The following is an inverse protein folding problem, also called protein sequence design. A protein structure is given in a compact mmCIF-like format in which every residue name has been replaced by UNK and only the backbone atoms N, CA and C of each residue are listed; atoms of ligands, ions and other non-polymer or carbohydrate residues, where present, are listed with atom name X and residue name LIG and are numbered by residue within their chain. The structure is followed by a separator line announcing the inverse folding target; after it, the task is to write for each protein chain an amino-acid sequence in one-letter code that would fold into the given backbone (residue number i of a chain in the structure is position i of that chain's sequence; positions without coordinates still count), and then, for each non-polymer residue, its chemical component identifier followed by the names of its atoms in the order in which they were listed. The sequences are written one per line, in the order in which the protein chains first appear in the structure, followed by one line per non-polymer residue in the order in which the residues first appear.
data_IF_581434877215
#
_entry.id   IF_581434877215
#
_cell.length_a   1.000
_cell.length_b   1.000
_cell.length_c   1.000
_cell.angle_alpha   90.00
_cell.angle_beta   90.00
_cell.angle_gamma   90.00
#
_symmetry.space_group_name_H-M   'P 1'
#
loop_
_entity.id
_entity.type
_entity.pdbx_description
1 polymer ?
#
# COMPACT_ATOMS: atom_id res chain seq x y z
N UNK A 1 10.11 17.11 15.98
CA UNK A 1 10.13 16.89 14.41
C UNK A 1 8.92 16.51 13.97
N UNK A 2 8.14 17.38 12.99
CA UNK A 2 6.80 17.59 12.38
C UNK A 2 6.75 16.26 11.18
N UNK A 3 5.97 15.44 11.34
CA UNK A 3 6.09 14.48 10.46
C UNK A 3 5.32 15.05 9.08
N UNK A 4 4.75 14.71 8.11
CA UNK A 4 4.25 15.15 7.12
C UNK A 4 3.73 13.79 6.66
N UNK A 5 2.07 14.25 6.59
CA UNK A 5 1.63 12.68 6.13
C UNK A 5 1.44 12.59 4.65
N UNK A 6 1.37 11.15 4.19
CA UNK A 6 0.74 11.31 2.88
C UNK A 6 -0.04 11.79 2.55
N UNK A 7 -0.55 11.98 1.00
CA UNK A 7 -2.16 13.02 0.93
C UNK A 7 -2.64 11.73 0.33
N UNK A 8 -2.49 10.46 0.33
CA UNK A 8 -2.79 9.25 -0.54
C UNK A 8 -2.80 8.08 0.40
N UNK A 9 -4.02 7.45 0.74
CA UNK A 9 -4.08 6.36 1.59
C UNK A 9 -3.21 5.16 1.32
N UNK A 10 -2.52 4.52 3.12
CA UNK A 10 -1.71 3.20 2.21
C UNK A 10 -2.17 2.54 1.20
N UNK A 11 -3.61 2.22 1.21
CA UNK A 11 -3.70 0.79 0.30
C UNK A 11 -3.71 1.71 -1.40
N UNK A 12 -3.95 2.98 -2.04
CA UNK A 12 -3.38 3.24 -3.06
C UNK A 12 -2.37 3.63 -3.63
N UNK A 13 -1.62 4.05 -2.45
CA UNK A 13 -0.21 4.05 -2.48
C UNK A 13 0.67 2.33 -2.73
N UNK A 14 -0.10 1.41 -2.56
CA UNK A 14 0.35 -0.29 -2.95
C UNK A 14 -0.27 -0.46 -3.98
N UNK A 15 -1.42 0.03 -4.48
CA UNK A 15 -1.99 -0.19 -5.55
C UNK A 15 -1.80 0.22 -6.51
N UNK A 16 -1.17 1.39 -6.73
CA UNK A 16 -0.47 2.02 -7.74
C UNK A 16 1.21 1.57 -7.60
N UNK A 17 1.62 1.12 -7.21
CA UNK A 17 3.08 0.38 -7.45
C UNK A 17 2.48 -0.90 -7.88
N UNK A 18 1.41 -1.74 -7.54
CA UNK A 18 1.17 -3.39 -8.27
C UNK A 18 0.76 -3.00 -9.49
N UNK A 19 0.11 -1.70 -9.88
CA UNK A 19 -0.25 -1.08 -11.38
C UNK A 19 0.68 -0.70 -12.03
N UNK A 20 1.56 0.07 -11.60
CA UNK A 20 3.21 0.00 -12.14
C UNK A 20 4.35 -0.53 -12.26
N UNK A 21 4.13 -2.07 -11.68
CA UNK A 21 4.89 -3.20 -11.74
C UNK A 21 4.06 -3.47 -12.87
N UNK A 22 3.43 -4.31 -12.92
CA UNK A 22 2.48 -4.86 -14.27
C UNK A 22 2.45 -3.83 -15.27
N UNK A 23 2.07 -2.86 -15.47
CA UNK A 23 2.17 -2.00 -16.97
C UNK A 23 2.94 -1.70 -17.62
N UNK A 24 4.33 -1.17 -16.75
CA UNK A 24 5.72 -0.67 -16.74
C UNK A 24 7.11 -1.49 -17.36
N UNK A 25 7.09 -1.16 -18.36
CA UNK A 25 8.85 -1.71 -18.78
C UNK A 25 9.20 -2.06 -17.44
N UNK A 26 9.42 -0.98 -16.68
CA UNK A 26 10.70 -0.67 -15.60
C UNK A 26 9.66 -1.49 -14.61
N UNK A 27 8.77 -2.60 -14.56
CA UNK A 27 8.58 -3.39 -14.28
C UNK A 27 8.36 -4.76 -15.19
N UNK A 28 7.13 -5.63 -15.06
CA UNK A 28 6.81 -7.01 -15.87
C UNK A 28 6.35 -6.23 -16.78
N UNK A 29 5.67 -5.53 -17.40
CA UNK A 29 4.69 -4.51 -18.65
C UNK A 29 5.69 -4.53 -19.43
N UNK A 30 5.33 -3.87 -20.36
CA UNK A 30 5.79 -3.36 -22.29
C UNK A 30 5.74 -1.61 -22.04
N UNK A 31 4.67 -0.88 -21.09
CA UNK A 31 4.61 0.61 -21.30
C UNK A 31 5.73 1.35 -21.36
N UNK A 32 6.53 1.94 -22.42
CA UNK A 32 7.36 2.88 -21.86
C UNK A 32 7.14 4.42 -21.03
N UNK A 33 5.77 4.18 -21.02
CA UNK A 33 5.16 5.08 -19.66
C UNK A 33 4.06 5.15 -19.48
N UNK A 34 3.93 4.65 -18.04
CA UNK A 34 2.58 3.68 -17.52
C UNK A 34 1.86 5.08 -16.42
N UNK A 35 2.16 6.20 -16.13
CA UNK A 35 2.06 6.71 -15.64
C UNK A 35 0.36 6.97 -15.32
N UNK A 36 -0.28 7.59 -16.91
CA UNK A 36 -1.59 8.15 -16.92
C UNK A 36 -2.25 6.87 -16.90
N UNK A 37 -1.46 5.48 -17.23
CA UNK A 37 -2.39 3.98 -17.42
C UNK A 37 -2.52 3.84 -15.44
N UNK A 38 -1.60 4.00 -15.00
CA UNK A 38 -1.39 3.81 -13.10
C UNK A 38 -2.52 4.57 -12.54
N UNK A 39 -2.36 5.67 -13.34
CA UNK A 39 -3.44 6.88 -12.28
C UNK A 39 -5.30 6.19 -12.57
N UNK A 40 -5.52 5.91 -13.85
CA UNK A 40 -6.97 5.17 -14.55
C UNK A 40 -6.82 3.93 -13.40
N UNK A 41 -6.05 2.92 -13.31
CA UNK A 41 -5.75 1.40 -13.48
C UNK A 41 -5.93 0.69 -11.46
N UNK A 42 -5.13 1.60 -10.60
CA UNK A 42 -4.72 1.31 -9.97
C UNK A 42 -6.09 0.88 -8.70
N UNK A 43 -6.92 1.30 -8.79
CA UNK A 43 -8.40 0.74 -8.11
C UNK A 43 -8.57 -0.49 -8.15
N UNK A 44 -8.08 -1.12 -9.72
CA UNK A 44 -8.40 -2.80 -9.61
C UNK A 44 -7.56 -3.30 -8.98
N UNK A 45 -6.51 -3.05 -8.25
CA UNK A 45 -5.51 -3.36 -7.54
C UNK A 45 -5.78 -3.39 -5.89
N UNK A 46 -6.61 -2.49 -5.34
CA UNK A 46 -6.99 -2.24 -4.06
C UNK A 46 -7.12 -3.74 -3.28
N UNK A 47 -7.70 -5.27 -3.79
CA UNK A 47 -7.98 -6.04 -3.22
C UNK A 47 -6.42 -6.74 -2.92
N UNK A 48 -5.91 -6.74 -3.91
CA UNK A 48 -4.20 -7.06 -3.83
C UNK A 48 -3.60 -6.41 -2.34
N UNK A 49 -3.36 -4.89 -2.89
CA UNK A 49 -2.97 -4.05 -1.66
C UNK A 49 -3.49 -4.24 -0.92
N UNK A 50 -4.79 -4.73 -0.07
CA UNK A 50 -5.31 -4.93 1.10
C UNK A 50 -4.95 -6.25 1.38
N UNK A 51 -4.46 -7.39 0.60
CA UNK A 51 -4.23 -8.61 1.10
C UNK A 51 -2.49 -8.37 1.97
N UNK A 52 -1.77 -7.61 0.85
CA UNK A 52 -0.70 -7.42 1.59
C UNK A 52 -0.70 -6.37 2.91
N UNK A 53 -1.32 -5.75 3.63
CA UNK A 53 -1.95 -5.25 4.52
C UNK A 53 -1.97 -5.92 5.50
N UNK A 54 -2.79 -7.09 5.51
CA UNK A 54 -3.22 -7.72 6.34
C UNK A 54 -2.30 -9.20 6.86
N UNK A 55 -1.50 -9.24 5.26
CA UNK A 55 -0.65 -10.16 5.50
C UNK A 55 0.58 -9.24 6.48
N UNK A 56 0.84 -7.97 5.90
CA UNK A 56 1.98 -7.51 7.20
C UNK A 56 1.47 -6.95 8.41
N UNK A 57 0.27 -7.55 8.73
CA UNK A 57 -0.53 -7.16 10.61
C UNK A 57 0.38 -8.20 11.89
N UNK A 58 1.37 -9.12 11.00
CA UNK A 58 1.91 -10.21 11.63
C UNK A 58 3.88 -9.50 11.53
N UNK A 59 4.26 -8.89 12.49
CA UNK A 59 5.49 -8.58 12.40
C UNK A 59 6.50 -10.03 12.24
N UNK A 60 7.59 -10.18 11.02
CA UNK A 60 8.77 -10.88 11.78
C UNK A 60 9.12 -10.65 13.25
N UNK A 61 9.82 -11.91 13.22
CA UNK A 61 10.50 -11.70 14.97
C UNK A 61 11.87 -10.91 15.01
N UNK A 62 12.79 -10.27 13.80
CA UNK A 62 13.56 -9.47 13.94
C UNK A 62 13.00 -8.09 13.68
N UNK A 63 11.67 -8.04 13.50
CA UNK A 63 10.74 -6.86 13.72
C UNK A 63 10.30 -6.50 14.94
N UNK A 64 9.84 -8.01 15.51
CA UNK A 64 9.85 -7.74 17.25
C UNK A 64 10.91 -7.56 18.00
N UNK A 65 11.87 -7.57 17.62
CA UNK A 65 13.66 -7.62 18.47
C UNK A 65 13.54 -6.20 18.56
N UNK A 66 13.22 -5.52 17.67
CA UNK A 66 13.32 -3.48 17.60
C UNK A 66 12.43 -3.24 17.89
N UNK A 67 11.29 -3.63 18.37
CA UNK A 67 10.31 -2.77 18.03
C UNK A 67 9.12 -2.95 18.90
N UNK A 68 7.85 -2.25 18.85
CA UNK A 68 6.70 -2.41 19.56
C UNK A 68 5.48 -3.26 18.46
N UNK A 69 5.06 -4.49 18.84
CA UNK A 69 4.11 -5.46 18.46
C UNK A 69 2.86 -4.95 18.27
N UNK A 70 2.59 -4.25 19.44
CA UNK A 70 1.10 -3.22 19.78
C UNK A 70 0.90 -2.42 18.73
N UNK A 71 2.13 -1.48 19.04
CA UNK A 71 2.10 0.07 18.19
C UNK A 71 1.92 -0.52 16.41
N UNK A 72 2.95 -1.69 15.78
CA UNK A 72 2.95 -1.77 14.87
C UNK A 72 1.56 -2.44 14.42
N UNK A 73 0.70 -3.12 15.38
CA UNK A 73 -0.38 -3.38 15.06
C UNK A 73 -1.58 -2.34 14.48
N UNK A 74 -1.73 -1.50 15.41
CA UNK A 74 -2.27 -0.58 15.45
C UNK A 74 -1.92 0.52 13.92
N UNK A 75 -1.28 0.28 13.59
CA UNK A 75 -0.70 1.62 12.96
C UNK A 75 -0.93 0.42 11.32
N UNK A 76 -1.34 -0.99 11.52
CA UNK A 76 -1.41 -1.39 10.29
C UNK A 76 -3.28 -1.28 9.99
N UNK A 77 -3.79 -1.70 11.46
CA UNK A 77 -5.18 -1.23 12.08
C UNK A 77 -5.83 0.24 11.07
N UNK A 78 -4.85 0.54 11.27
CA UNK A 78 -5.26 2.64 11.16
C UNK A 78 -4.90 2.32 9.62
N UNK A 79 -4.23 1.94 8.95
CA UNK A 79 -3.64 1.60 7.37
C UNK A 79 -4.73 1.16 6.88
N UNK A 80 -5.64 0.38 7.10
CA UNK A 80 -6.57 -0.57 6.44
C UNK A 80 -7.62 0.18 6.99
N UNK A 81 -8.05 0.89 7.99
CA UNK A 81 -9.47 1.57 8.09
C UNK A 81 -9.62 2.70 7.34
N UNK A 82 -8.70 3.34 6.89
CA UNK A 82 -8.22 4.28 6.25
C UNK A 82 -9.14 4.64 4.82
N UNK A 83 -9.04 3.22 4.42
CA UNK A 83 -10.09 2.95 3.01
C UNK A 83 -11.30 2.89 3.31
N UNK A 84 -12.31 2.35 4.43
CA UNK A 84 -13.43 1.84 4.68
C UNK A 84 -13.63 3.57 5.09
N UNK A 85 -13.13 4.38 5.28
CA UNK A 85 -14.02 5.97 5.42
C UNK A 85 -13.90 6.29 3.87
N UNK A 86 -13.10 6.18 2.77
CA UNK A 86 -13.00 6.78 1.39
C UNK A 86 -14.51 6.32 0.54
N UNK A 87 -14.80 4.93 1.03
CA UNK A 87 -16.08 4.52 0.46
C UNK A 87 -17.05 5.05 1.06
N UNK A 88 -17.23 5.18 1.88
CA UNK A 88 -18.46 6.27 2.86
C UNK A 88 -19.14 7.72 2.32
#
# INVERSE_FOLDING_TARGET
MTWDAAATAPIERIARVLAGHELSRNGEGELESAAAAVDVLWPDYTAAALAILKTMREPSGRMLAVGDAQVWERMIAAAIEDETISES
#
